data_IF_896053850079
#
_entry.id   IF_896053850079
#
_cell.length_a   1.000
_cell.length_b   1.000
_cell.length_c   1.000
_cell.angle_alpha   90.00
_cell.angle_beta   90.00
_cell.angle_gamma   90.00
#
_symmetry.space_group_name_H-M   'P 1'
#
loop_
_entity.id
_entity.type
_entity.pdbx_description
1 polymer ?
#
# COMPACT_ATOMS: atom_id res chain seq x y z
N UNK A 1 -11.82 -16.09 29.89
CA UNK A 1 -11.81 -15.58 28.87
C UNK A 1 -10.14 -15.03 28.76
N UNK A 2 -9.39 -16.03 27.83
CA UNK A 2 -8.10 -15.53 27.17
C UNK A 2 -7.87 -13.79 26.48
N UNK A 3 -7.45 -13.36 26.86
CA UNK A 3 -7.36 -11.80 25.62
C UNK A 3 -7.15 -12.31 24.67
N UNK A 4 -7.04 -12.05 23.36
CA UNK A 4 -7.00 -12.37 22.65
C UNK A 4 -5.52 -11.96 22.00
N UNK A 5 -4.35 -12.39 21.99
CA UNK A 5 -3.49 -11.51 21.36
C UNK A 5 -3.32 -11.32 19.79
N UNK A 6 -3.76 -10.45 19.54
CA UNK A 6 -3.26 -10.40 18.04
C UNK A 6 -2.26 -9.92 17.70
N UNK A 7 -1.17 -10.66 16.65
CA UNK A 7 0.07 -10.33 16.31
C UNK A 7 0.02 -8.72 15.54
N UNK A 8 0.92 -7.87 16.08
CA UNK A 8 1.34 -6.66 15.00
C UNK A 8 1.30 -6.73 13.80
N UNK A 9 0.58 -5.91 13.14
CA UNK A 9 0.69 -5.94 11.63
C UNK A 9 0.84 -4.54 11.01
N UNK A 10 1.95 -4.52 10.11
CA UNK A 10 2.66 -3.14 9.71
C UNK A 10 2.63 -3.07 8.13
N UNK A 11 1.46 -2.01 7.53
CA UNK A 11 0.69 -2.17 6.22
C UNK A 11 2.20 -0.77 5.74
N UNK A 12 2.66 -1.29 4.13
CA UNK A 12 3.32 0.11 3.81
C UNK A 12 2.40 -0.40 2.17
N UNK A 13 2.33 1.28 1.47
CA UNK A 13 1.33 1.77 0.48
C UNK A 13 2.78 1.87 -0.24
N UNK A 14 3.58 1.14 -1.67
CA UNK A 14 4.15 1.47 -2.80
C UNK A 14 4.68 3.22 -2.57
N UNK A 15 5.26 3.59 -3.27
CA UNK A 15 5.74 4.98 -3.44
C UNK A 15 5.06 6.05 -4.32
N UNK A 16 5.14 6.52 -5.03
CA UNK A 16 4.87 7.14 -5.69
C UNK A 16 4.70 6.85 -7.03
N UNK A 17 4.09 6.90 -8.20
CA UNK A 17 4.71 6.53 -9.81
C UNK A 17 3.85 7.76 -10.47
N UNK A 18 4.16 7.87 -11.57
CA UNK A 18 4.07 8.95 -12.64
C UNK A 18 2.37 8.58 -12.61
N UNK A 19 1.73 7.54 -12.38
CA UNK A 19 0.44 7.21 -12.45
C UNK A 19 -0.35 7.84 -11.72
N UNK A 20 0.13 7.75 -10.40
CA UNK A 20 -0.70 8.16 -9.16
C UNK A 20 -0.48 9.73 -9.27
N UNK A 21 0.75 10.33 -9.57
CA UNK A 21 0.72 12.29 -9.75
C UNK A 21 -0.09 12.25 -10.70
N UNK A 22 -0.03 12.10 -11.98
CA UNK A 22 -1.55 12.12 -13.06
C UNK A 22 -2.77 11.68 -12.92
N UNK A 23 -2.85 10.77 -11.72
CA UNK A 23 -4.30 10.43 -10.56
C UNK A 23 -4.90 9.64 -12.04
N UNK A 24 -4.36 8.88 -12.88
CA UNK A 24 -4.53 7.57 -13.59
C UNK A 24 -5.39 6.28 -12.47
N UNK A 25 -5.81 5.54 -13.26
CA UNK A 25 -6.49 4.16 -12.81
C UNK A 25 -5.01 3.16 -12.62
N UNK A 26 -4.74 3.03 -11.77
CA UNK A 26 -3.09 1.77 -12.19
C UNK A 26 -3.88 0.75 -11.11
N UNK A 27 -3.51 -0.29 -11.69
CA UNK A 27 -4.47 -1.45 -11.19
C UNK A 27 -3.12 -2.57 -11.05
N UNK A 28 -3.27 -4.24 -12.44
CA UNK A 28 -2.18 -4.63 -12.13
C UNK A 28 -1.10 -4.62 -13.54
N UNK A 29 -1.35 -3.30 -14.24
CA UNK A 29 -0.01 -2.74 -14.71
C UNK A 29 0.99 -2.42 -13.76
N UNK A 30 2.52 -2.83 -14.12
CA UNK A 30 3.49 -2.65 -13.69
C UNK A 30 4.44 -1.03 -14.07
N UNK A 31 3.80 -0.26 -13.35
CA UNK A 31 4.46 1.25 -13.77
C UNK A 31 5.69 1.62 -12.39
N UNK A 32 6.66 2.00 -12.90
CA UNK A 32 7.51 2.10 -11.96
C UNK A 32 7.68 3.00 -11.07
N UNK A 33 8.41 3.26 -9.78
CA UNK A 33 8.50 4.66 -9.03
C UNK A 33 8.86 5.49 -9.65
N UNK A 34 8.63 6.83 -9.32
CA UNK A 34 9.38 7.87 -9.67
C UNK A 34 10.28 8.45 -8.72
N UNK A 35 11.16 9.57 -8.75
CA UNK A 35 11.95 9.77 -7.77
C UNK A 35 11.41 10.12 -6.41
N UNK A 36 10.34 10.80 -6.48
CA UNK A 36 9.47 11.12 -5.29
C UNK A 36 8.78 9.96 -4.83
N UNK A 37 8.50 8.67 -5.48
CA UNK A 37 7.89 7.53 -4.95
C UNK A 37 9.68 6.82 -4.32
N UNK A 38 10.45 7.08 -4.38
CA UNK A 38 12.29 6.23 -4.10
C UNK A 38 12.34 6.86 -3.00
N UNK A 39 12.28 8.22 -2.89
CA UNK A 39 12.42 9.00 -1.70
C UNK A 39 11.35 8.49 -0.47
N UNK A 40 10.25 8.41 -0.67
CA UNK A 40 8.84 8.40 0.25
C UNK A 40 9.30 6.59 0.42
N UNK A 41 9.93 5.71 -0.29
CA UNK A 41 9.88 4.58 0.19
C UNK A 41 11.69 4.66 1.50
N UNK A 42 12.32 5.12 1.20
CA UNK A 42 13.73 5.30 2.06
C UNK A 42 12.87 5.61 3.42
N UNK A 43 12.22 7.57 3.26
CA UNK A 43 11.83 7.89 4.08
C UNK A 43 10.87 6.85 5.08
N UNK A 44 9.78 6.02 4.79
CA UNK A 44 9.26 4.86 4.99
C UNK A 44 9.79 3.68 5.71
N UNK A 45 10.93 3.52 5.40
CA UNK A 45 12.42 2.77 5.85
C UNK A 45 12.82 2.78 7.09
N UNK A 46 13.10 4.51 7.21
CA UNK A 46 13.35 5.27 8.33
C UNK A 46 11.98 5.07 9.14
N UNK A 47 11.34 5.32 9.25
CA UNK A 47 9.62 5.32 9.88
C UNK A 47 10.03 3.93 10.27
N UNK A 48 10.01 2.51 9.70
CA UNK A 48 10.06 1.08 10.28
C UNK A 48 10.54 0.83 11.24
N UNK A 49 11.68 1.50 10.96
CA UNK A 49 13.02 1.21 12.10
C UNK A 49 12.58 1.61 13.27
N UNK A 50 12.09 3.23 13.37
CA UNK A 50 12.21 3.99 14.55
C UNK A 50 10.53 3.11 15.03
N UNK A 51 10.30 2.78 14.83
CA UNK A 51 8.86 2.25 15.15
C UNK A 51 8.84 1.12 16.05
N UNK A 52 10.03 -0.17 15.26
CA UNK A 52 10.41 -1.13 15.57
C UNK A 52 11.29 -1.46 17.00
N UNK A 53 12.25 -0.18 16.99
CA UNK A 53 12.99 -0.02 17.74
C UNK A 53 11.87 0.95 19.21
N UNK A 54 11.20 1.54 18.84
CA UNK A 54 10.52 2.40 20.10
C UNK A 54 9.43 1.14 20.66
N UNK A 55 9.34 0.52 20.27
CA UNK A 55 8.16 -0.85 20.39
C UNK A 55 8.97 -2.36 20.74
N UNK A 56 10.05 -1.98 20.95
CA UNK A 56 11.12 -2.96 21.21
C UNK A 56 10.54 -4.54 19.97
N UNK A 57 10.60 -4.37 19.11
CA UNK A 57 10.40 -5.14 18.38
C UNK A 57 11.83 -5.86 17.51
N UNK A 58 11.96 -6.94 17.53
CA UNK A 58 13.21 -7.11 16.75
C UNK A 58 12.53 -7.70 15.40
N UNK A 59 13.24 -7.01 13.52
CA UNK A 59 13.15 -6.94 12.52
C UNK A 59 13.28 -8.47 11.99
N UNK A 60 13.80 -8.83 12.98
CA UNK A 60 14.55 -10.13 11.94
C UNK A 60 13.48 -11.49 12.68
N UNK A 61 12.10 -10.63 13.89
CA UNK A 61 11.22 -11.76 13.93
C UNK A 61 10.05 -11.68 13.20
N UNK A 62 9.93 -10.42 12.27
CA UNK A 62 9.28 -9.94 11.29
C UNK A 62 9.18 -10.93 10.15
N UNK A 63 7.84 -11.44 9.27
CA UNK A 63 7.69 -12.26 8.19
C UNK A 63 7.31 -10.91 7.42
N UNK A 64 8.30 -10.85 5.97
CA UNK A 64 8.46 -9.68 5.07
C UNK A 64 7.63 -10.17 3.88
N UNK A 65 6.34 -9.33 3.33
CA UNK A 65 5.96 -9.80 2.41
C UNK A 65 5.27 -8.19 1.40
N UNK A 66 5.27 -8.64 -0.07
CA UNK A 66 4.65 -7.41 -0.77
C UNK A 66 4.39 -8.40 -2.40
N UNK A 67 4.10 -7.23 -2.63
CA UNK A 67 2.97 -7.62 -4.28
C UNK A 67 3.85 -7.66 -4.90
N UNK A 68 3.88 -8.79 -6.16
CA UNK A 68 4.67 -9.20 -7.01
C UNK A 68 5.02 -8.13 -8.60
N UNK A 69 4.08 -6.59 -7.79
CA UNK A 69 4.10 -5.20 -8.94
C UNK A 69 5.97 -4.85 -8.75
N UNK A 70 6.68 -4.50 -9.77
CA UNK A 70 7.46 -3.80 -9.30
C UNK A 70 7.86 -2.99 -8.32
N UNK A 71 6.87 -1.66 -8.58
CA UNK A 71 6.79 -0.57 -7.62
C UNK A 71 6.45 -1.07 -6.16
N UNK A 72 6.08 -2.19 -5.76
CA UNK A 72 5.45 -2.04 -4.44
C UNK A 72 7.03 -3.31 -4.45
N UNK A 73 7.58 -3.69 -5.03
CA UNK A 73 9.12 -4.91 -4.29
C UNK A 73 9.86 -4.27 -4.62
N UNK A 74 9.93 -2.86 -5.04
CA UNK A 74 11.12 -1.93 -5.16
C UNK A 74 11.44 -0.68 -3.87
N UNK A 75 9.81 -0.24 -3.37
CA UNK A 75 9.29 0.10 -2.19
C UNK A 75 9.80 -1.03 -1.20
N UNK A 76 9.50 -2.18 -0.83
CA UNK A 76 10.14 -2.90 -0.07
C UNK A 76 11.63 -2.89 0.18
N UNK A 77 12.03 -3.25 -0.53
CA UNK A 77 13.72 -3.19 -1.14
C UNK A 77 14.05 -1.91 -0.31
N UNK A 78 13.83 -1.01 -0.80
CA UNK A 78 14.05 0.60 -0.25
C UNK A 78 14.04 0.59 1.00
N UNK A 79 13.28 0.11 1.62
CA UNK A 79 12.44 0.22 2.95
C UNK A 79 13.64 -0.86 4.24
N UNK A 80 13.73 -1.58 3.16
CA UNK A 80 14.97 -2.88 4.10
C UNK A 80 16.02 -2.17 4.06
N UNK A 81 16.58 -1.46 3.10
CA UNK A 81 17.78 -0.75 2.95
C UNK A 81 18.14 0.64 4.37
N UNK A 82 17.09 0.66 5.08
CA UNK A 82 16.92 1.27 6.27
C UNK A 82 17.52 0.15 7.45
N UNK A 83 18.08 -0.61 7.26
CA UNK A 83 18.35 -1.71 8.34
C UNK A 83 19.71 -1.88 8.20
N UNK A 84 20.53 -1.53 8.94
CA UNK A 84 22.14 -2.02 9.13
C UNK A 84 22.27 -3.62 9.47
N UNK A 85 21.45 -4.39 9.04
CA UNK A 85 21.18 -5.81 9.08
C UNK A 85 20.72 -6.83 8.40
N UNK A 86 21.02 -8.08 7.99
CA UNK A 86 20.59 -9.01 6.70
C UNK A 86 19.18 -9.44 7.29
N UNK A 87 17.66 -8.80 6.80
CA UNK A 87 16.50 -8.86 7.13
C UNK A 87 16.33 -10.39 6.74
N UNK A 88 15.02 -11.15 6.90
CA UNK A 88 14.36 -13.09 6.29
C UNK A 88 14.26 -12.09 5.06
N UNK A 89 13.98 -12.84 3.92
CA UNK A 89 13.63 -12.80 2.93
C UNK A 89 12.30 -12.58 2.84
N UNK A 90 12.03 -11.54 1.46
CA UNK A 90 10.47 -10.92 0.89
C UNK A 90 9.86 -11.88 0.51
N UNK A 91 8.83 -12.50 0.87
CA UNK A 91 7.53 -13.22 0.24
C UNK A 91 7.36 -12.54 -0.78
N UNK A 92 7.33 -12.82 -2.55
CA UNK A 92 6.31 -12.18 -3.16
C UNK A 92 4.87 -12.71 -3.38
N UNK A 93 3.95 -12.34 -2.83
CA UNK A 93 2.74 -12.85 -2.49
C UNK A 93 1.82 -12.04 -3.99
N UNK A 94 0.86 -13.01 -4.73
CA UNK A 94 0.59 -12.51 -5.91
C UNK A 94 -1.01 -11.98 -5.64
N UNK A 95 -1.54 -12.22 -3.86
CA UNK A 95 -2.23 -12.51 -3.49
C UNK A 95 -2.80 -10.79 -2.73
N UNK A 96 -1.51 -10.16 -3.08
CA UNK A 96 -1.13 -8.91 -2.72
C UNK A 96 -1.27 -8.06 -3.77
N UNK A 97 -1.55 -8.30 -4.59
CA UNK A 97 -1.94 -7.87 -6.30
C UNK A 97 -2.60 -6.42 -5.98
N UNK A 98 -2.73 -5.17 -6.33
CA UNK A 98 -4.12 -4.09 -6.58
C UNK A 98 -5.10 -4.70 -7.49
N UNK A 99 -6.11 -4.31 -6.93
CA UNK A 99 -7.29 -4.53 -7.90
C UNK A 99 -7.18 -3.96 -9.24
N UNK A 100 -7.75 -5.19 -10.19
CA UNK A 100 -7.39 -4.36 -11.82
C UNK A 100 -9.01 -3.63 -12.02
N UNK A 101 -8.23 -2.73 -12.69
CA UNK A 101 -9.32 -1.76 -13.46
C UNK A 101 -9.37 -2.05 -14.88
N UNK A 102 -9.01 -3.28 -15.25
CA UNK A 102 -8.69 -3.70 -17.11
C UNK A 102 -9.06 -2.78 -17.82
N UNK A 103 -9.92 -2.54 -18.56
CA UNK A 103 -9.82 -1.76 -19.81
C UNK A 103 -9.48 -0.24 -19.66
N UNK A 104 -9.90 0.42 -17.87
CA UNK A 104 -9.71 1.38 -17.39
C UNK A 104 -8.71 1.92 -17.31
N UNK A 105 -7.71 1.11 -17.19
CA UNK A 105 -6.04 1.06 -16.42
C UNK A 105 -5.17 2.32 -17.52
N UNK A 106 -4.56 3.22 -16.71
CA UNK A 106 -4.16 4.41 -17.58
C UNK A 106 -5.08 5.53 -18.03
N UNK A 107 -6.49 5.09 -18.09
CA UNK A 107 -7.57 6.56 -17.98
C UNK A 107 -6.93 7.70 -16.70
N UNK A 108 -7.65 9.15 -17.13
CA UNK A 108 -7.79 9.66 -15.67
C UNK A 108 -8.63 9.52 -14.64
N UNK A 109 -8.57 9.57 -13.62
CA UNK A 109 -9.78 9.37 -12.77
C UNK A 109 -10.88 10.62 -13.42
N UNK A 110 -10.55 11.62 -13.91
CA UNK A 110 -11.86 13.13 -14.16
C UNK A 110 -12.50 12.34 -15.73
N UNK A 111 -11.59 11.77 -16.60
CA UNK A 111 -12.36 11.09 -17.74
C UNK A 111 -13.51 9.95 -17.19
N UNK A 112 -13.05 9.38 -16.56
CA UNK A 112 -14.27 8.36 -15.78
C UNK A 112 -15.43 8.66 -15.39
N UNK A 113 -15.09 9.76 -14.54
CA UNK A 113 -16.71 10.60 -13.96
C UNK A 113 -17.39 11.58 -15.04
N UNK A 114 -17.31 11.91 -16.52
CA UNK A 114 -17.91 11.92 -17.20
C UNK A 114 -19.04 10.76 -17.48
N UNK A 115 -18.79 9.51 -17.47
CA UNK A 115 -19.44 8.53 -17.60
C UNK A 115 -19.86 7.74 -16.62
N UNK A 116 -21.30 8.25 -16.59
CA UNK A 116 -22.15 7.73 -15.12
C UNK A 116 -22.82 6.83 -14.66
N UNK A 117 -21.89 5.92 -15.34
CA UNK A 117 -22.33 4.45 -15.19
C UNK A 117 -21.19 3.56 -14.17
N UNK A 118 -20.40 4.64 -13.95
CA UNK A 118 -19.08 3.61 -12.81
C UNK A 118 -18.77 4.68 -12.04
N UNK A 119 -19.36 4.14 -10.37
CA UNK A 119 -18.93 5.15 -9.70
C UNK A 119 -17.63 4.48 -8.54
N UNK A 120 -16.28 4.86 -8.62
CA UNK A 120 -15.73 4.26 -7.57
C UNK A 120 -15.54 5.54 -6.68
N UNK A 121 -16.23 5.29 -5.50
CA UNK A 121 -16.33 6.45 -4.51
C UNK A 121 -14.73 6.01 -3.88
N UNK A 122 -13.72 6.88 -3.77
CA UNK A 122 -12.84 7.13 -2.39
C UNK A 122 -13.11 8.13 -1.89
N UNK A 123 -13.52 7.42 -0.71
CA UNK A 123 -13.71 8.43 0.99
C UNK A 123 -12.41 8.10 1.64
N UNK A 124 -11.61 9.43 1.61
CA UNK A 124 -10.98 9.53 3.19
C UNK A 124 -11.59 9.98 3.99
N UNK A 125 -11.81 9.14 4.90
CA UNK A 125 -12.40 9.46 6.43
C UNK A 125 -11.32 8.70 7.89
N UNK A 126 -10.86 9.58 8.40
CA UNK A 126 -10.21 9.63 9.85
C UNK A 126 -11.22 9.42 10.88
N UNK A 127 -11.78 8.12 11.28
CA UNK A 127 -12.79 7.94 12.79
C UNK A 127 -11.96 7.22 13.49
N UNK A 128 -11.57 7.42 14.90
CA UNK A 128 -11.89 6.41 15.82
C UNK A 128 -10.68 7.15 16.78
N UNK A 129 -11.66 7.16 18.24
CA UNK A 129 -10.61 7.67 19.50
C UNK A 129 -9.94 6.83 20.01
N UNK A 130 -9.14 7.16 21.18
CA UNK A 130 -8.36 6.41 21.92
C UNK A 130 -7.14 4.77 21.52
N UNK A 131 -6.04 4.80 21.39
CA UNK A 131 -5.42 3.99 21.63
C UNK A 131 -5.31 2.57 20.73
N UNK A 132 -5.30 2.81 19.39
CA UNK A 132 -4.89 2.25 18.20
C UNK A 132 -4.02 2.52 17.07
N UNK A 133 -2.65 2.03 16.93
CA UNK A 133 -1.72 2.08 15.72
C UNK A 133 -2.53 2.80 14.73
N UNK A 134 -1.78 3.75 13.93
CA UNK A 134 -2.53 4.55 12.94
C UNK A 134 -2.59 3.61 11.51
N UNK A 135 -3.55 3.55 11.44
CA UNK A 135 -4.13 2.49 10.40
C UNK A 135 -4.49 3.17 9.75
N UNK A 136 -4.19 3.82 8.34
CA UNK A 136 -4.17 3.93 7.40
C UNK A 136 -4.75 3.40 6.43
N UNK A 137 -6.44 2.85 6.81
CA UNK A 137 -7.29 2.13 5.68
C UNK A 137 -7.71 2.72 4.49
N UNK A 138 -7.37 2.82 3.37
CA UNK A 138 -7.89 3.07 2.14
C UNK A 138 -9.21 1.80 1.83
N UNK A 139 -10.80 2.31 2.13
CA UNK A 139 -11.90 1.15 1.77
C UNK A 139 -11.92 1.58 0.34
N UNK A 140 -11.48 0.96 -0.41
CA UNK A 140 -12.18 1.01 -1.76
C UNK A 140 -13.76 0.31 -1.94
N UNK A 141 -14.81 0.78 -1.84
CA UNK A 141 -15.97 -0.07 -1.81
C UNK A 141 -16.41 0.33 -3.75
N UNK A 142 -16.27 -0.77 -3.84
CA UNK A 142 -16.93 -1.34 -5.32
C UNK A 142 -17.98 -1.51 -5.59
N UNK A 143 -19.11 -0.71 -5.80
CA UNK A 143 -20.71 -1.88 -5.76
C UNK A 143 -20.91 -1.51 -7.25
N UNK A 144 -21.28 -2.62 -7.92
CA UNK A 144 -21.25 -2.82 -9.28
C UNK A 144 -22.74 -2.94 -8.72
N UNK A 145 -23.37 -2.12 -9.37
CA UNK A 145 -25.10 -1.72 -9.22
C UNK A 145 -25.36 -2.47 -11.34
N UNK A 146 -26.33 -3.70 -11.11
CA UNK A 146 -26.57 -4.46 -12.20
C UNK A 146 -27.71 -3.10 -12.90
N UNK A 147 -27.28 -3.09 -14.09
CA UNK A 147 -28.02 -1.78 -14.97
C UNK A 147 -29.58 -2.26 -14.90
N UNK A 148 -30.87 -1.06 -14.64
CA UNK A 148 -32.08 -1.35 -14.84
C UNK A 148 -32.28 0.02 -15.67
#
# INVERSE_FOLDING_TARGET
>A
MTPLDWPDFYFARHGETDWNRERRYQGTKDIPLNDTGRMQADASGVLLRELLERDNVDPLSLRWFASPLGRAAETMERMRDAFDMELPPVVLDPRLLEISFGTHEGRLHSESRANRHWRVSMTAGITGPSRARATMTWRCACSISPAN
#
